data_IF_441907796268
#
_entry.id   IF_441907796268
#
_cell.length_a   1.000
_cell.length_b   1.000
_cell.length_c   1.000
_cell.angle_alpha   90.00
_cell.angle_beta   90.00
_cell.angle_gamma   90.00
#
_symmetry.space_group_name_H-M   'P 1'
#
loop_
_entity.id
_entity.type
_entity.pdbx_description
1 polymer ?
#
# COMPACT_ATOMS: atom_id res chain seq x y z
N UNK A 1 -4.79 -16.25 -19.41
CA UNK A 1 -5.47 -14.38 -18.51
C UNK A 1 -6.54 -13.66 -19.57
N UNK A 2 -7.60 -13.96 -18.67
CA UNK A 2 -8.98 -13.34 -19.85
C UNK A 2 -9.26 -11.81 -20.02
N UNK A 3 -10.10 -11.49 -20.99
CA UNK A 3 -10.28 -10.08 -21.19
C UNK A 3 -10.71 -9.57 -19.75
N UNK A 4 -11.35 -9.75 -19.16
CA UNK A 4 -11.86 -8.94 -17.80
C UNK A 4 -10.68 -8.99 -17.19
N UNK A 5 -9.69 -9.75 -17.04
CA UNK A 5 -8.39 -9.54 -15.93
C UNK A 5 -7.90 -8.20 -16.64
N UNK A 6 -7.68 -8.01 -17.92
CA UNK A 6 -6.70 -7.15 -18.19
C UNK A 6 -7.65 -5.45 -18.24
N UNK A 7 -8.83 -5.38 -18.12
CA UNK A 7 -9.81 -4.54 -18.22
C UNK A 7 -9.67 -3.99 -16.69
N UNK A 8 -9.74 -5.00 -15.40
CA UNK A 8 -9.46 -4.62 -14.17
C UNK A 8 -7.89 -4.25 -13.95
N UNK A 9 -6.83 -4.44 -14.88
CA UNK A 9 -5.69 -4.39 -14.66
C UNK A 9 -5.47 -2.78 -14.73
N UNK A 10 -5.94 -2.55 -15.88
CA UNK A 10 -6.03 -0.99 -16.78
C UNK A 10 -6.80 -0.49 -15.60
N UNK A 11 -7.84 -0.43 -15.29
CA UNK A 11 -8.52 0.29 -14.19
C UNK A 11 -7.79 0.60 -12.69
N UNK A 12 -7.26 -0.54 -12.22
CA UNK A 12 -6.24 -0.53 -11.16
C UNK A 12 -4.89 0.31 -11.46
N UNK A 13 -4.14 0.27 -12.50
CA UNK A 13 -3.07 1.34 -12.80
C UNK A 13 -3.87 2.45 -12.98
N UNK A 14 -4.22 2.71 -13.88
CA UNK A 14 -5.43 4.03 -14.33
C UNK A 14 -5.41 5.14 -12.52
N UNK A 15 -5.85 3.92 -11.76
CA UNK A 15 -6.75 4.83 -10.49
C UNK A 15 -5.43 4.89 -9.71
N UNK A 16 -4.27 3.89 -9.53
CA UNK A 16 -3.37 4.09 -8.92
C UNK A 16 -2.45 4.84 -9.69
N UNK A 17 -2.38 5.49 -11.06
CA UNK A 17 -1.41 6.98 -10.96
C UNK A 17 -2.39 8.03 -11.00
N UNK A 18 -3.50 8.25 -10.86
CA UNK A 18 -4.06 9.00 -10.38
C UNK A 18 -3.72 9.85 -8.66
N UNK A 19 -4.37 8.18 -8.04
CA UNK A 19 -3.70 8.34 -6.61
C UNK A 19 -2.43 8.71 -6.41
N UNK A 20 -1.13 8.78 -7.18
CA UNK A 20 -0.13 8.61 -6.92
C UNK A 20 0.25 10.40 -7.71
N UNK A 21 -0.51 10.70 -8.06
CA UNK A 21 0.23 12.39 -9.04
C UNK A 21 -1.07 13.07 -7.91
N UNK A 22 -1.88 12.54 -7.33
CA UNK A 22 -2.89 13.73 -6.44
C UNK A 22 -1.94 13.95 -4.74
N UNK A 23 -1.21 12.85 -4.83
CA UNK A 23 -0.80 12.58 -3.11
C UNK A 23 0.73 13.17 -2.97
N UNK A 24 1.07 13.21 -4.40
CA UNK A 24 2.44 14.42 -4.51
C UNK A 24 1.91 15.99 -5.03
N UNK A 25 0.73 16.36 -5.86
CA UNK A 25 0.30 17.18 -6.14
C UNK A 25 -0.34 18.13 -4.63
N UNK A 26 -1.24 17.53 -4.41
CA UNK A 26 -1.95 17.67 -2.32
C UNK A 26 -0.99 18.93 -1.62
N UNK A 27 0.14 18.23 -1.37
CA UNK A 27 1.05 19.26 -0.39
C UNK A 27 1.85 20.37 -1.40
N UNK A 28 1.92 20.26 -2.15
CA UNK A 28 2.59 21.20 -3.43
C UNK A 28 1.60 22.37 -4.09
N UNK A 29 0.40 21.99 -3.67
CA UNK A 29 -0.87 23.19 -3.91
C UNK A 29 -1.37 24.00 -2.75
N UNK A 30 -0.95 23.10 -1.41
CA UNK A 30 -0.95 23.40 -0.12
C UNK A 30 -0.09 24.66 0.43
N UNK A 31 1.41 24.51 -0.07
CA UNK A 31 2.56 25.84 -0.04
C UNK A 31 2.17 26.95 -0.79
N UNK A 32 1.04 27.01 -1.95
CA UNK A 32 0.04 28.10 -2.29
C UNK A 32 -0.88 28.77 -1.24
N UNK A 33 -1.08 28.29 -0.15
CA UNK A 33 -2.38 28.39 0.73
C UNK A 33 -1.67 28.47 2.24
N UNK A 34 -0.51 28.16 2.38
CA UNK A 34 -0.01 28.32 4.06
C UNK A 34 1.61 28.28 3.37
N UNK A 35 2.33 28.62 4.52
CA UNK A 35 4.03 28.27 4.86
C UNK A 35 4.06 27.49 6.08
N UNK A 36 3.20 26.35 6.35
CA UNK A 36 3.10 26.47 8.11
C UNK A 36 3.36 24.80 7.79
N UNK A 37 4.49 23.95 7.86
CA UNK A 37 4.76 22.54 8.07
C UNK A 37 3.95 22.02 8.66
N UNK A 38 3.18 22.07 9.47
CA UNK A 38 2.70 21.12 10.74
C UNK A 38 1.20 21.11 9.49
N UNK A 39 0.55 22.80 9.01
CA UNK A 39 -0.16 22.39 8.01
C UNK A 39 -0.29 21.48 6.45
N UNK A 40 0.59 21.28 5.97
CA UNK A 40 0.57 20.59 5.34
C UNK A 40 1.39 19.40 5.10
N UNK A 41 2.24 18.90 5.96
CA UNK A 41 2.40 17.76 6.50
C UNK A 41 0.95 17.03 7.44
N UNK A 42 0.07 17.77 7.53
CA UNK A 42 -1.37 17.18 8.28
C UNK A 42 -2.00 16.61 6.63
N UNK A 43 -2.18 17.09 6.22
CA UNK A 43 -2.91 16.45 4.20
C UNK A 43 -1.99 15.55 4.15
N UNK A 44 -0.81 15.15 4.54
CA UNK A 44 -0.38 13.76 4.02
C UNK A 44 -1.21 12.39 5.20
N UNK A 45 -1.12 13.43 6.26
CA UNK A 45 -1.59 12.38 7.75
C UNK A 45 -3.40 12.37 7.19
N UNK A 46 -4.07 13.37 6.83
CA UNK A 46 -5.21 13.32 6.59
C UNK A 46 -5.73 12.35 5.45
N UNK A 47 -4.86 12.09 4.37
CA UNK A 47 -5.41 11.13 3.21
C UNK A 47 -4.61 9.76 3.96
N UNK A 48 -4.15 9.42 4.70
CA UNK A 48 -3.64 8.45 5.35
C UNK A 48 -5.28 7.63 6.63
N UNK A 49 -5.49 8.79 7.43
CA UNK A 49 -5.92 8.79 8.06
C UNK A 49 -7.30 7.51 7.82
N UNK A 50 -7.76 7.81 6.76
CA UNK A 50 -8.73 6.64 6.39
C UNK A 50 -8.57 5.24 7.01
N UNK A 51 -7.23 5.12 6.22
CA UNK A 51 -6.31 3.39 6.28
C UNK A 51 -7.13 2.72 8.15
N UNK A 52 -6.75 4.32 9.00
CA UNK A 52 -6.51 4.11 10.28
C UNK A 52 -7.60 3.31 10.95
N UNK A 53 -9.05 4.31 10.55
CA UNK A 53 -10.29 4.38 11.39
C UNK A 53 -11.01 3.52 10.95
N UNK A 54 -11.11 3.20 9.35
CA UNK A 54 -12.47 2.91 8.34
C UNK A 54 -11.73 1.46 7.50
N UNK A 55 -10.78 1.18 8.06
CA UNK A 55 -10.19 -0.39 7.04
C UNK A 55 -11.22 -1.88 8.04
N UNK A 56 -11.31 -1.45 8.98
CA UNK A 56 -12.32 -2.70 9.23
C UNK A 56 -13.92 -2.32 9.38
N UNK A 57 -14.45 -1.08 9.09
CA UNK A 57 -15.90 -1.06 8.31
C UNK A 57 -16.19 -1.10 7.21
N UNK A 58 -14.95 -0.75 6.81
CA UNK A 58 -15.12 -1.03 5.16
C UNK A 58 -15.12 -1.90 4.75
N UNK A 59 -13.83 -2.75 5.31
CA UNK A 59 -14.45 -4.64 4.71
C UNK A 59 -15.19 -5.09 5.20
N UNK A 60 -15.64 -5.38 5.84
CA UNK A 60 -17.36 -5.44 6.34
C UNK A 60 -18.42 -4.48 5.69
N UNK A 61 -18.02 -4.00 5.03
CA UNK A 61 -18.93 -2.97 3.84
C UNK A 61 -19.02 -3.84 2.80
N UNK A 62 -17.81 -3.54 2.35
CA UNK A 62 -17.46 -4.54 0.82
C UNK A 62 -17.84 -5.58 0.63
N UNK A 63 -18.18 -6.64 2.00
CA UNK A 63 -18.30 -8.12 1.83
C UNK A 63 -19.61 -8.04 1.57
N UNK A 64 -20.84 -6.91 2.23
CA UNK A 64 -22.25 -6.95 1.72
C UNK A 64 -22.45 -6.05 0.63
N UNK A 65 -21.69 -5.51 -0.01
CA UNK A 65 -21.62 -4.91 -1.89
C UNK A 65 -21.46 -5.76 -2.83
N UNK A 66 -21.85 -5.46 -3.90
CA UNK A 66 -21.28 -5.54 -5.36
C UNK A 66 -19.61 -4.99 -5.78
N UNK A 67 -18.73 -5.55 -5.54
CA UNK A 67 -17.36 -5.47 -5.68
C UNK A 67 -17.29 -4.29 -6.37
N UNK A 68 -17.73 -4.69 -7.55
CA UNK A 68 -17.68 -3.69 -8.87
C UNK A 68 -18.06 -2.59 -8.86
N UNK A 69 -19.14 -2.44 -8.04
CA UNK A 69 -19.96 -1.12 -7.97
C UNK A 69 -19.36 -0.30 -6.92
N UNK A 70 -18.52 -1.07 -5.82
CA UNK A 70 -18.25 -0.17 -4.65
C UNK A 70 -16.49 0.18 -5.18
N UNK A 71 -16.15 -0.18 -6.10
CA UNK A 71 -14.66 0.61 -7.02
C UNK A 71 -15.56 1.54 -7.91
N UNK A 72 -16.77 1.35 -8.74
CA UNK A 72 -17.09 2.31 -9.29
C UNK A 72 -16.97 3.73 -8.50
N UNK A 73 -18.56 3.48 -7.23
CA UNK A 73 -18.47 4.84 -6.70
C UNK A 73 -17.34 5.09 -5.76
N UNK A 74 -16.19 4.60 -5.63
CA UNK A 74 -15.12 4.88 -5.35
C UNK A 74 -14.62 5.88 -6.09
N UNK A 75 -14.22 5.87 -7.00
CA UNK A 75 -13.35 6.49 -8.59
C UNK A 75 -14.45 7.47 -8.57
N UNK A 76 -15.59 7.69 -8.91
CA UNK A 76 -16.30 8.47 -8.83
C UNK A 76 -16.46 9.38 -7.79
N UNK A 77 -16.29 8.89 -6.84
CA UNK A 77 -16.38 10.27 -5.64
C UNK A 77 -15.04 11.23 -5.65
N UNK A 78 -13.95 10.23 -5.72
CA UNK A 78 -12.54 10.50 -5.75
C UNK A 78 -12.61 11.87 -7.12
N UNK A 79 -12.90 11.83 -8.28
CA UNK A 79 -12.92 12.73 -9.12
C UNK A 79 -14.07 13.64 -8.72
N UNK A 80 -15.45 13.64 -8.43
CA UNK A 80 -15.78 14.27 -7.87
C UNK A 80 -15.85 15.59 -7.10
N UNK A 81 -15.08 14.59 -5.86
CA UNK A 81 -14.19 15.77 -4.83
C UNK A 81 -12.80 16.41 -5.66
N UNK A 82 -12.22 16.23 -6.34
CA UNK A 82 -10.82 16.36 -7.23
C UNK A 82 -11.55 17.54 -8.21
N UNK A 83 -12.59 17.24 -8.89
CA UNK A 83 -12.68 18.48 -9.51
C UNK A 83 -13.77 19.30 -8.78
N UNK A 84 -14.22 19.58 -8.04
CA UNK A 84 -15.08 20.33 -6.92
C UNK A 84 -13.96 21.35 -6.46
N UNK A 85 -13.00 20.55 -5.74
CA UNK A 85 -11.60 21.09 -5.00
C UNK A 85 -11.35 22.50 -6.84
N UNK A 86 -10.20 21.72 -7.74
CA UNK A 86 -10.02 21.83 -8.48
C UNK A 86 -11.01 22.95 -9.14
N UNK A 87 -12.23 23.33 -9.28
CA UNK A 87 -13.01 24.70 -9.38
C UNK A 87 -12.98 25.87 -8.65
N UNK A 88 -12.81 25.10 -6.74
CA UNK A 88 -12.43 25.89 -5.69
C UNK A 88 -11.49 26.89 -6.33
N UNK A 89 -10.36 26.49 -6.49
CA UNK A 89 -8.94 26.54 -7.28
C UNK A 89 -9.19 27.34 -7.87
N UNK A 90 -9.71 27.50 -8.84
CA UNK A 90 -9.29 28.15 -10.47
C UNK A 90 -10.37 29.36 -10.22
N UNK A 91 -11.60 29.51 -9.32
CA UNK A 91 -12.22 30.47 -9.13
C UNK A 91 -11.85 31.51 -8.17
N UNK A 92 -10.83 30.93 -7.07
CA UNK A 92 -10.20 31.28 -6.49
C UNK A 92 -10.46 32.05 -4.56
N UNK A 93 -11.34 30.71 -4.76
CA UNK A 93 -12.68 30.17 -3.26
C UNK A 93 -11.90 29.25 -2.83
N UNK A 94 -10.41 28.99 -3.63
CA UNK A 94 -9.50 27.57 -3.01
C UNK A 94 -9.45 28.27 -1.44
N UNK A 95 -9.30 26.68 -0.70
CA UNK A 95 -8.63 27.03 0.97
C UNK A 95 -7.86 25.95 1.20
N UNK A 96 -7.05 25.84 1.99
CA UNK A 96 -6.25 25.00 2.41
C UNK A 96 -7.12 23.37 3.24
N UNK A 97 -8.46 24.23 3.99
CA UNK A 97 -9.26 23.47 4.19
C UNK A 97 -10.11 22.49 3.45
N UNK A 98 -10.68 22.77 2.39
CA UNK A 98 -10.88 22.17 1.11
C UNK A 98 -9.76 21.23 0.67
N UNK A 99 -8.43 21.55 0.66
CA UNK A 99 -7.53 20.45 0.39
C UNK A 99 -7.72 19.37 2.00
N UNK A 100 -8.36 19.80 2.96
CA UNK A 100 -8.34 18.83 4.04
C UNK A 100 -9.41 17.75 3.64
N UNK A 101 -10.20 18.47 3.81
CA UNK A 101 -11.67 17.11 3.35
C UNK A 101 -11.41 16.51 2.05
N UNK A 102 -11.12 17.14 0.72
CA UNK A 102 -10.39 16.36 -0.36
C UNK A 102 -9.55 15.34 0.07
N UNK A 103 -8.44 16.16 0.92
CA UNK A 103 -7.52 14.43 1.41
C UNK A 103 -8.12 13.32 2.16
N UNK A 104 -8.97 13.52 3.05
CA UNK A 104 -9.90 12.49 3.98
C UNK A 104 -10.68 12.21 3.34
N UNK A 105 -11.52 12.66 2.15
CA UNK A 105 -12.48 11.84 1.18
C UNK A 105 -12.03 10.70 0.11
N UNK A 106 -11.12 11.55 -0.10
CA UNK A 106 -10.28 10.38 -1.36
C UNK A 106 -9.68 9.37 -0.23
N UNK A 107 -9.09 9.48 0.47
CA UNK A 107 -8.55 8.36 1.01
C UNK A 107 -9.22 7.36 1.67
N UNK A 108 -10.68 8.01 2.32
CA UNK A 108 -12.07 7.22 2.43
C UNK A 108 -12.31 6.07 1.05
N UNK A 109 -12.79 7.03 0.35
CA UNK A 109 -13.11 6.46 -1.46
C UNK A 109 -12.00 5.33 -1.71
N UNK A 110 -10.39 5.27 -1.00
CA UNK A 110 -9.05 4.56 -1.40
C UNK A 110 -9.40 3.11 -0.98
N UNK A 111 -9.61 3.25 0.35
CA UNK A 111 -9.92 2.78 1.25
C UNK A 111 -10.88 1.70 0.93
N UNK A 112 -12.13 2.27 0.48
CA UNK A 112 -13.18 1.26 0.03
C UNK A 112 -12.99 0.42 -1.69
N UNK A 113 -12.06 1.16 -2.33
CA UNK A 113 -11.61 1.05 -3.99
C UNK A 113 -10.59 -0.34 -3.65
N UNK A 114 -9.49 -0.28 -3.41
CA UNK A 114 -8.34 -0.96 -2.89
C UNK A 114 -8.68 -2.35 -1.98
N UNK A 115 -10.22 -2.70 -0.76
CA UNK A 115 -10.41 -3.16 -0.20
C UNK A 115 -11.34 -4.43 -1.00
N UNK A 116 -12.17 -3.53 -2.38
CA UNK A 116 -12.91 -4.34 -2.88
C UNK A 116 -11.73 -4.95 -4.18
N UNK A 117 -11.05 -4.18 -4.99
CA UNK A 117 -10.06 -4.40 -5.63
C UNK A 117 -9.29 -5.96 -5.52
N UNK A 118 -8.75 -5.88 -4.24
CA UNK A 118 -7.89 -7.07 -3.79
C UNK A 118 -9.05 -8.12 -3.85
N UNK A 119 -10.33 -7.72 -2.97
CA UNK A 119 -11.49 -8.75 -3.35
C UNK A 119 -11.96 -9.29 -4.35
N UNK A 120 -12.01 -8.69 -5.33
CA UNK A 120 -12.60 -9.16 -6.79
C UNK A 120 -12.03 -10.19 -7.29
N UNK A 121 -10.48 -9.50 -7.52
CA UNK A 121 -9.18 -10.63 -8.08
C UNK A 121 -9.33 -11.83 -8.30
N UNK A 122 -9.70 -12.38 -7.08
CA UNK A 122 -10.03 -14.40 -7.19
C UNK A 122 -11.51 -14.33 -7.65
N UNK A 123 -12.48 -13.63 -8.25
CA UNK A 123 -13.67 -13.95 -8.98
C UNK A 123 -13.30 -13.59 -10.57
N UNK A 124 -12.39 -12.85 -10.34
CA UNK A 124 -11.83 -12.61 -12.06
C UNK A 124 -10.86 -13.56 -12.87
N UNK A 125 -9.96 -14.00 -11.45
CA UNK A 125 -8.89 -15.35 -12.22
C UNK A 125 -9.39 -16.37 -11.41
N UNK A 126 -9.54 -17.60 -11.72
CA UNK A 126 -8.86 -18.64 -11.24
C UNK A 126 -7.73 -18.85 -10.12
N UNK A 127 -8.31 -19.86 -9.14
CA UNK A 127 -7.01 -20.22 -7.90
C UNK A 127 -5.51 -20.35 -8.40
N UNK A 128 -5.64 -21.11 -9.58
CA UNK A 128 -4.47 -21.47 -10.22
C UNK A 128 -3.54 -20.07 -10.92
N UNK A 129 -4.37 -18.94 -11.07
CA UNK A 129 -3.29 -17.95 -11.38
C UNK A 129 -3.42 -16.98 -10.80
N UNK A 130 -3.91 -16.55 -9.49
CA UNK A 130 -4.09 -16.10 -8.54
C UNK A 130 -2.20 -15.37 -8.40
N UNK A 131 -1.36 -16.10 -8.29
CA UNK A 131 -0.14 -15.93 -7.84
C UNK A 131 0.20 -14.73 -9.49
N UNK A 132 0.25 -15.32 -10.37
CA UNK A 132 0.48 -14.56 -11.03
C UNK A 132 -0.37 -13.01 -11.36
N UNK A 133 -1.50 -12.91 -11.09
CA UNK A 133 -2.63 -11.83 -11.14
C UNK A 133 -2.00 -10.63 -10.37
N UNK A 134 -1.98 -11.13 -9.41
CA UNK A 134 -1.40 -10.58 -7.63
C UNK A 134 -0.13 -9.96 -8.15
N UNK A 135 0.89 -10.36 -8.62
CA UNK A 135 2.13 -9.77 -9.05
C UNK A 135 2.02 -9.01 -9.82
N UNK A 136 1.02 -8.89 -11.20
CA UNK A 136 0.55 -8.04 -12.43
C UNK A 136 0.05 -7.06 -11.71
N UNK A 137 -0.94 -7.04 -10.87
CA UNK A 137 -1.58 -5.98 -9.99
C UNK A 137 -1.02 -4.91 -8.97
N UNK A 138 -0.39 -5.74 -8.27
CA UNK A 138 0.68 -4.87 -7.76
C UNK A 138 1.97 -4.10 -8.46
N UNK A 139 2.44 -4.91 -9.39
CA UNK A 139 3.23 -4.00 -10.15
C UNK A 139 2.77 -2.44 -10.83
N UNK A 140 1.95 -3.20 -11.45
CA UNK A 140 1.41 -1.63 -12.15
C UNK A 140 0.71 -0.59 -11.39
N UNK A 141 0.17 -1.06 -9.92
CA UNK A 141 -0.72 0.06 -8.89
C UNK A 141 0.88 0.41 -8.14
N UNK A 142 1.81 -0.15 -7.80
CA UNK A 142 2.88 0.57 -7.05
C UNK A 142 3.71 1.41 -8.58
N UNK A 143 3.90 0.92 -9.58
CA UNK A 143 4.21 1.69 -11.09
C UNK A 143 3.94 3.11 -11.05
N UNK A 144 2.46 2.75 -10.99
CA UNK A 144 1.36 3.62 -11.08
C UNK A 144 1.78 4.96 -10.05
N UNK A 145 1.04 4.28 -8.77
CA UNK A 145 1.34 5.17 -7.66
C UNK A 145 2.31 6.09 -6.96
N UNK A 146 3.45 5.15 -7.43
CA UNK A 146 4.93 5.51 -6.48
C UNK A 146 5.94 5.71 -7.36
N UNK A 147 6.23 5.73 -8.15
CA UNK A 147 7.05 5.49 -9.35
C UNK A 147 6.66 6.38 -10.60
N UNK A 148 5.91 6.48 -11.37
CA UNK A 148 5.40 7.02 -12.34
C UNK A 148 4.32 8.96 -12.10
N UNK A 149 3.77 8.53 -10.64
CA UNK A 149 2.87 9.47 -10.16
C UNK A 149 3.58 10.89 -9.56
N UNK A 150 4.48 10.45 -8.76
CA UNK A 150 4.87 11.99 -8.20
C UNK A 150 5.82 12.79 -9.47
N UNK A 151 6.59 12.28 -9.94
CA UNK A 151 6.94 12.84 -11.18
C UNK A 151 6.56 13.59 -11.89
N UNK A 152 5.24 13.28 -12.50
CA UNK A 152 4.34 12.86 -13.14
C UNK A 152 3.66 14.55 -12.41
N UNK A 153 2.87 14.64 -11.25
CA UNK A 153 2.93 15.44 -10.20
C UNK A 153 3.51 16.66 -10.57
N UNK A 154 5.22 16.45 -9.94
CA UNK A 154 5.93 18.10 -10.36
C UNK A 154 5.91 18.62 -11.60
N UNK A 155 5.73 17.63 -12.86
CA UNK A 155 5.80 18.30 -14.44
C UNK A 155 3.95 18.62 -14.14
N UNK A 156 3.43 18.36 -14.14
CA UNK A 156 1.35 18.67 -13.71
C UNK A 156 1.39 20.24 -13.17
N UNK A 157 1.80 19.72 -11.62
CA UNK A 157 1.80 21.51 -10.78
C UNK A 157 2.53 22.65 -11.69
N UNK A 158 3.65 22.26 -12.12
CA UNK A 158 4.44 23.12 -13.26
C UNK A 158 3.65 24.11 -14.46
N UNK A 159 2.79 23.34 -14.61
CA UNK A 159 1.86 23.59 -15.54
C UNK A 159 0.78 24.57 -15.18
N UNK A 160 0.82 24.12 -13.57
CA UNK A 160 -0.50 25.13 -12.82
C UNK A 160 -1.55 24.09 -12.02
N UNK A 161 -2.18 24.74 -11.53
CA UNK A 161 -2.87 23.73 -10.69
C UNK A 161 -4.28 23.08 -11.18
N UNK A 162 -4.38 23.34 -11.81
CA UNK A 162 -6.18 23.55 -12.70
C UNK A 162 -5.49 21.96 -13.27
N UNK A 163 -4.19 21.93 -14.21
CA UNK A 163 -3.89 20.94 -14.79
C UNK A 163 -3.35 19.60 -13.77
N UNK A 164 -2.75 19.83 -12.48
CA UNK A 164 -2.60 19.07 -11.62
C UNK A 164 -3.49 18.37 -10.77
N UNK A 165 -4.76 18.91 -10.85
CA UNK A 165 -6.13 17.96 -10.35
C UNK A 165 -6.84 17.74 -11.27
N UNK A 166 -6.92 18.79 -12.77
CA UNK A 166 -7.88 17.67 -13.68
C UNK A 166 -7.29 16.24 -14.27
N UNK A 167 -5.94 16.35 -14.00
CA UNK A 167 -5.47 14.89 -14.63
C UNK A 167 -6.14 13.79 -13.91
N UNK A 168 -5.63 14.02 -12.42
CA UNK A 168 -6.41 12.12 -11.84
C UNK A 168 -7.82 12.52 -11.96
N UNK A 169 -8.74 13.46 -12.29
CA UNK A 169 -10.08 13.41 -13.05
C UNK A 169 -10.60 12.51 -13.71
N UNK A 170 -9.35 12.35 -14.79
CA UNK A 170 -9.90 12.41 -16.13
C UNK A 170 -9.26 11.07 -15.88
N UNK A 171 -8.00 10.59 -15.43
CA UNK A 171 -7.40 8.98 -15.13
C UNK A 171 -8.65 8.38 -14.42
N UNK A 172 -9.15 8.50 -13.42
CA UNK A 172 -10.03 8.25 -12.62
C UNK A 172 -11.25 8.12 -13.61
N UNK A 173 -11.67 8.67 -14.16
CA UNK A 173 -12.46 8.64 -15.03
C UNK A 173 -12.41 7.69 -16.32
N UNK A 174 -10.91 7.56 -16.79
CA UNK A 174 -10.90 6.25 -17.94
C UNK A 174 -10.87 4.72 -16.88
N UNK A 175 -10.49 5.26 -16.27
CA UNK A 175 -10.49 3.78 -14.52
C UNK A 175 -11.94 3.08 -14.89
N UNK A 176 -13.15 4.26 -14.65
CA UNK A 176 -14.37 3.70 -14.37
C UNK A 176 -14.85 2.78 -15.46
N UNK A 177 -14.45 4.04 -16.79
CA UNK A 177 -15.24 2.89 -17.96
C UNK A 177 -14.53 1.72 -18.40
N UNK A 178 -13.36 1.60 -18.14
CA UNK A 178 -12.76 0.35 -17.97
C UNK A 178 -13.51 -0.64 -16.95
N UNK A 179 -13.58 -0.30 -16.14
CA UNK A 179 -14.23 -1.02 -14.83
C UNK A 179 -15.35 -1.60 -15.37
N UNK A 180 -16.55 -0.20 -16.18
CA UNK A 180 -17.52 -0.75 -16.48
C UNK A 180 -17.83 -1.75 -17.54
N UNK A 181 -16.59 -1.89 -18.47
CA UNK A 181 -16.68 -3.37 -19.20
C UNK A 181 -16.21 -4.61 -18.42
N UNK A 182 -16.21 -4.76 -17.34
CA UNK A 182 -15.84 -5.80 -16.59
C UNK A 182 -17.26 -6.54 -16.00
N UNK A 183 -17.55 -7.83 -17.24
CA UNK A 183 -18.71 -8.35 -16.61
C UNK A 183 -19.15 -9.31 -15.62
N UNK A 184 -19.74 -9.55 -14.62
CA UNK A 184 -20.33 -10.51 -13.86
C UNK A 184 -20.79 -10.13 -12.38
N UNK A 185 -21.65 -10.59 -11.99
CA UNK A 185 -22.35 -10.58 -10.34
C UNK A 185 -20.68 -10.65 -9.79
N UNK A 186 -20.38 -9.36 -9.21
CA UNK A 186 -18.89 -9.58 -7.82
C UNK A 186 -19.11 -9.52 -6.58
N UNK A 187 -20.74 -10.18 -6.03
CA UNK A 187 -21.01 -10.25 -4.91
C UNK A 187 -21.25 -11.56 -4.43
N UNK A 188 -20.91 -12.33 -3.42
CA UNK A 188 -21.05 -13.17 -2.73
C UNK A 188 -22.09 -13.72 -2.04
N UNK A 189 -22.91 -14.37 -2.33
CA UNK A 189 -24.19 -14.60 -1.80
C UNK A 189 -24.30 -14.84 0.12
N UNK A 190 -24.90 -14.11 0.99
CA UNK A 190 -24.54 -14.24 1.96
C UNK A 190 -25.88 -15.07 2.62
N UNK A 191 -25.74 -15.76 3.79
CA UNK A 191 -26.73 -16.68 4.45
C UNK A 191 -26.68 -16.05 6.11
N UNK A 192 -28.12 -15.29 5.77
CA UNK A 192 -28.14 -14.59 6.86
C UNK A 192 -28.02 -13.08 7.57
N UNK A 193 -28.66 -12.22 8.10
CA UNK A 193 -28.57 -11.00 8.39
C UNK A 193 -27.67 -10.53 9.68
N UNK A 194 -26.51 -10.51 9.57
CA UNK A 194 -25.45 -10.08 10.85
C UNK A 194 -25.19 -8.42 10.56
N UNK A 195 -24.32 -8.07 12.39
CA UNK A 195 -24.10 -6.98 11.95
C UNK A 195 -23.09 -6.36 11.81
N UNK A 196 -22.63 -5.27 11.43
CA UNK A 196 -21.16 -4.89 10.82
C UNK A 196 -19.84 -5.22 12.29
N UNK A 197 -20.59 -4.59 13.59
CA UNK A 197 -19.56 -5.20 14.77
C UNK A 197 -19.23 -6.53 14.28
N UNK A 198 -20.45 -7.50 14.27
CA UNK A 198 -20.68 -9.34 14.08
C UNK A 198 -19.36 -9.81 13.18
N UNK A 199 -19.27 -8.96 12.10
CA UNK A 199 -18.57 -9.32 10.98
C UNK A 199 -17.15 -8.43 10.85
N UNK A 200 -16.97 -7.48 11.43
CA UNK A 200 -15.54 -7.35 11.90
C UNK A 200 -14.85 -7.97 13.19
N UNK A 201 -15.57 -8.35 14.20
CA UNK A 201 -14.99 -9.23 15.32
C UNK A 201 -14.74 -10.69 14.46
N UNK A 202 -16.21 -11.32 13.52
CA UNK A 202 -15.24 -12.54 13.17
C UNK A 202 -14.19 -12.40 12.10
N UNK A 203 -13.60 -11.56 11.40
CA UNK A 203 -12.77 -11.31 10.61
C UNK A 203 -11.75 -11.31 11.63
N UNK A 204 -11.30 -10.41 13.06
CA UNK A 204 -10.47 -10.36 13.79
C UNK A 204 -10.07 -11.36 14.33
N UNK A 205 -11.00 -12.37 14.86
CA UNK A 205 -11.03 -13.46 15.65
C UNK A 205 -10.73 -14.70 14.57
N UNK A 206 -10.66 -14.56 13.50
CA UNK A 206 -10.08 -15.39 12.22
C UNK A 206 -8.92 -15.42 12.19
N UNK A 207 -8.39 -13.83 12.18
CA UNK A 207 -7.22 -13.67 11.87
C UNK A 207 -6.11 -14.17 13.28
N UNK A 208 -6.60 -14.27 14.70
CA UNK A 208 -6.12 -13.88 15.65
C UNK A 208 -5.63 -16.10 15.77
N UNK A 209 -6.84 -16.33 15.70
CA UNK A 209 -6.86 -17.96 15.50
C UNK A 209 -5.92 -18.46 14.81
N UNK A 210 -5.95 -18.22 13.61
CA UNK A 210 -5.34 -18.51 12.38
C UNK A 210 -4.02 -18.55 12.54
N UNK A 211 -3.32 -19.65 12.91
CA UNK A 211 -1.47 -19.46 12.96
C UNK A 211 -0.61 -18.84 12.51
N UNK A 212 -1.01 -19.34 11.18
CA UNK A 212 0.07 -18.38 9.46
C UNK A 212 -0.52 -17.15 9.49
N UNK A 213 -1.71 -16.98 9.26
CA UNK A 213 -1.77 -15.72 9.49
C UNK A 213 -2.03 -14.58 10.33
N UNK A 214 -2.09 -15.12 11.40
CA UNK A 214 -1.43 -14.23 12.67
C UNK A 214 0.01 -13.67 12.37
N UNK A 215 0.76 -14.92 12.29
CA UNK A 215 2.35 -14.45 12.68
C UNK A 215 2.96 -13.74 11.32
N UNK A 216 2.22 -14.05 10.04
CA UNK A 216 2.27 -12.99 8.60
C UNK A 216 2.32 -11.23 9.12
N UNK A 217 0.57 -11.30 10.01
CA UNK A 217 0.51 -10.17 10.04
C UNK A 217 0.95 -9.37 11.42
N UNK A 218 1.50 -10.16 12.39
CA UNK A 218 2.53 -9.79 13.20
C UNK A 218 4.17 -9.49 12.38
N UNK A 219 4.47 -9.88 11.63
CA UNK A 219 5.76 -9.98 10.69
C UNK A 219 5.56 -8.52 9.91
N UNK A 220 4.49 -8.38 9.09
CA UNK A 220 3.93 -7.36 8.10
C UNK A 220 3.87 -6.10 9.18
N UNK A 221 3.17 -5.97 10.25
CA UNK A 221 3.06 -5.17 11.23
C UNK A 221 4.36 -4.75 11.55
N UNK A 222 5.37 -5.02 12.38
CA UNK A 222 6.65 -4.54 12.64
C UNK A 222 7.27 -4.29 12.00
N UNK A 223 7.16 -5.25 10.05
CA UNK A 223 8.45 -4.20 9.41
C UNK A 223 7.48 -2.89 8.62
N UNK A 224 6.34 -2.87 8.80
CA UNK A 224 5.25 -1.42 8.42
C UNK A 224 5.96 -0.52 9.50
N UNK A 225 6.12 -1.32 10.79
CA UNK A 225 6.55 -0.01 11.65
C UNK A 225 7.57 0.37 11.76
N UNK A 226 8.47 -0.71 11.52
CA UNK A 226 9.88 -0.12 11.35
C UNK A 226 10.29 0.75 10.21
N UNK A 227 9.79 0.25 9.06
CA UNK A 227 9.94 1.86 7.83
C UNK A 227 9.12 2.31 7.79
N UNK A 228 8.21 2.73 8.72
CA UNK A 228 7.26 3.79 8.77
C UNK A 228 8.24 5.07 10.09
N UNK A 229 8.67 4.14 10.72
CA UNK A 229 9.84 4.62 11.79
C UNK A 229 10.84 5.77 11.06
N UNK A 230 11.79 4.37 10.10
CA UNK A 230 12.86 5.01 9.28
C UNK A 230 12.84 6.10 8.19
N UNK A 231 11.37 5.88 7.57
CA UNK A 231 11.27 7.04 6.37
C UNK A 231 10.85 8.33 6.59
N UNK A 232 10.44 8.03 8.09
CA UNK A 232 9.69 9.70 8.77
C UNK A 232 11.01 9.84 8.50
N UNK A 233 12.08 9.89 8.87
CA UNK A 233 13.56 11.08 10.13
C UNK A 233 14.39 11.06 8.39
N UNK A 234 14.67 9.36 7.60
CA UNK A 234 15.38 9.61 6.47
C UNK A 234 15.83 10.61 5.88
N UNK A 235 14.69 11.53 5.10
CA UNK A 235 15.08 13.01 4.75
C UNK A 235 16.04 13.66 5.32
N UNK A 236 15.98 13.92 6.95
CA UNK A 236 17.02 14.68 7.70
C UNK A 236 18.46 14.07 7.52
N UNK A 237 18.57 13.07 7.37
CA UNK A 237 19.64 11.59 7.34
C UNK A 237 20.14 11.88 6.02
N UNK A 238 19.70 12.16 5.15
CA UNK A 238 19.91 11.63 3.67
C UNK A 238 20.39 13.69 3.09
N UNK A 239 19.71 14.45 2.98
CA UNK A 239 19.53 15.80 2.62
C UNK A 239 20.39 17.04 3.20
N UNK A 240 21.21 17.44 2.46
CA UNK A 240 21.49 18.80 2.44
C UNK A 240 23.33 18.37 3.49
N UNK A 241 23.57 19.66 3.73
CA UNK A 241 24.96 20.15 4.07
C UNK A 241 25.79 19.03 5.07
N UNK A 242 24.63 19.32 5.96
CA UNK A 242 25.20 18.77 7.39
C UNK A 242 24.48 17.45 7.95
N UNK A 243 23.55 16.58 6.79
CA UNK A 243 23.18 15.08 6.85
C UNK A 243 24.79 14.01 6.57
N UNK A 244 24.13 13.06 6.95
CA UNK A 244 25.21 12.04 7.13
C UNK A 244 25.51 11.85 5.53
N UNK A 245 24.37 11.77 4.60
CA UNK A 245 24.64 11.21 3.20
C UNK A 245 25.34 12.05 2.95
N UNK A 246 24.84 13.51 3.01
CA UNK A 246 24.69 14.83 2.14
C UNK A 246 24.19 14.98 0.52
N UNK A 247 23.07 14.52 0.30
CA UNK A 247 22.72 13.84 -0.83
C UNK A 247 21.93 15.78 -1.46
N UNK A 248 21.97 15.94 -2.63
CA UNK A 248 20.96 16.96 -3.36
C UNK A 248 19.45 16.84 -3.28
N UNK A 249 18.43 17.15 -3.19
CA UNK A 249 16.56 16.90 -3.37
C UNK A 249 16.75 16.08 -4.45
N UNK A 250 16.91 16.04 -5.45
CA UNK A 250 16.92 15.32 -6.98
C UNK A 250 17.71 14.14 -6.43
N UNK A 251 18.98 14.08 -5.86
CA UNK A 251 19.51 12.94 -5.95
C UNK A 251 18.93 11.76 -4.15
N UNK A 252 18.36 11.74 -3.65
CA UNK A 252 17.16 11.70 -2.87
C UNK A 252 16.32 11.00 -3.60
N UNK A 253 15.55 11.88 -4.31
CA UNK A 253 14.32 11.20 -5.09
C UNK A 253 14.78 9.83 -6.07
N UNK A 254 16.25 10.35 -6.40
CA UNK A 254 16.86 8.99 -7.16
C UNK A 254 16.99 7.72 -6.25
N UNK A 255 17.71 8.23 -5.01
CA UNK A 255 18.11 7.21 -3.98
C UNK A 255 16.34 6.16 -3.80
N UNK A 256 15.17 7.20 -3.66
CA UNK A 256 13.91 6.42 -3.21
C UNK A 256 13.29 6.05 -4.51
N UNK A 257 13.44 6.22 -5.76
CA UNK A 257 13.35 5.41 -6.54
C UNK A 257 13.83 3.89 -6.92
N UNK A 258 14.84 3.54 -5.85
CA UNK A 258 15.91 2.09 -6.12
C UNK A 258 14.68 1.53 -5.52
N UNK A 259 13.98 2.03 -4.69
CA UNK A 259 13.08 0.55 -3.89
C UNK A 259 11.38 0.48 -4.89
N UNK A 260 11.05 1.50 -5.60
CA UNK A 260 10.21 0.51 -6.65
C UNK A 260 10.61 0.07 -7.82
N UNK A 261 11.71 0.63 -8.08
CA UNK A 261 12.34 -0.32 -9.11
C UNK A 261 13.05 -1.91 -8.96
N UNK A 262 13.47 -1.59 -8.15
CA UNK A 262 13.40 -3.38 -7.02
C UNK A 262 12.38 -4.42 -6.90
N UNK A 263 11.41 -3.47 -6.76
CA UNK A 263 9.77 -3.70 -6.67
C UNK A 263 9.75 -4.47 -8.08
N UNK A 264 9.67 -3.44 -9.09
CA UNK A 264 9.36 -4.31 -10.48
C UNK A 264 10.64 -5.31 -10.69
N UNK A 265 11.20 -5.16 -10.21
CA UNK A 265 12.45 -6.43 -10.92
C UNK A 265 11.58 -7.73 -9.93
N UNK A 266 11.56 -7.54 -8.32
CA UNK A 266 10.54 -8.88 -7.74
C UNK A 266 9.22 -8.91 -8.14
N UNK A 267 8.78 -8.02 -9.09
CA UNK A 267 7.69 -8.94 -10.08
C UNK A 267 7.88 -9.78 -11.02
N UNK A 268 8.57 -9.52 -11.56
CA UNK A 268 9.14 -10.13 -13.27
C UNK A 268 9.66 -11.82 -12.27
N UNK A 269 10.38 -11.51 -10.91
CA UNK A 269 11.30 -12.37 -10.51
C UNK A 269 10.70 -13.76 -9.48
N UNK A 270 9.47 -13.15 -9.09
CA UNK A 270 8.43 -13.90 -7.85
C UNK A 270 8.13 -15.57 -8.07
N UNK A 271 7.39 -15.70 -9.76
CA UNK A 271 7.35 -16.47 -9.72
C UNK A 271 8.75 -17.58 -10.33
N UNK A 272 10.20 -17.18 -10.89
CA UNK A 272 10.84 -18.16 -10.92
C UNK A 272 11.49 -18.23 -9.43
N UNK A 273 11.34 -17.37 -8.56
CA UNK A 273 12.18 -17.41 -6.82
C UNK A 273 11.46 -18.47 -6.63
N UNK A 274 10.13 -18.44 -6.77
CA UNK A 274 9.22 -19.63 -6.13
C UNK A 274 9.62 -20.78 -6.30
N UNK A 275 9.61 -20.60 -8.04
CA UNK A 275 9.92 -22.35 -8.25
C UNK A 275 11.36 -22.69 -8.21
N UNK A 276 11.82 -21.86 -8.03
CA UNK A 276 13.43 -22.73 -7.88
C UNK A 276 13.56 -22.83 -6.47
N UNK A 277 13.17 -21.97 -5.34
CA UNK A 277 13.50 -21.91 -4.01
C UNK A 277 12.28 -22.55 -3.18
N UNK A 278 11.01 -22.90 -3.64
CA UNK A 278 10.13 -23.30 -2.68
C UNK A 278 9.77 -22.01 -2.16
N UNK A 279 8.52 -22.02 -1.61
CA UNK A 279 7.49 -21.07 -1.10
C UNK A 279 8.78 -20.10 0.26
N UNK A 280 8.67 -21.23 1.48
CA UNK A 280 9.05 -20.56 2.51
C UNK A 280 10.61 -19.98 2.29
N UNK A 281 11.73 -21.05 1.55
CA UNK A 281 13.11 -19.98 1.15
C UNK A 281 13.09 -18.90 0.73
N UNK A 282 11.72 -18.91 -0.45
CA UNK A 282 11.69 -17.36 -1.24
C UNK A 282 11.25 -16.29 -0.28
N UNK A 283 10.48 -17.00 0.60
CA UNK A 283 9.98 -15.71 1.48
C UNK A 283 10.99 -14.91 2.44
N UNK A 284 11.98 -16.67 2.93
CA UNK A 284 13.07 -16.48 4.10
C UNK A 284 14.27 -15.30 3.30
N UNK A 285 14.17 -15.18 2.28
CA UNK A 285 15.36 -14.81 1.09
C UNK A 285 14.85 -13.24 0.98
N UNK A 286 13.53 -12.73 0.77
CA UNK A 286 12.86 -11.47 0.82
C UNK A 286 12.47 -11.20 1.84
N UNK A 287 12.25 -11.46 2.86
CA UNK A 287 12.14 -10.90 3.98
C UNK A 287 13.54 -10.34 4.76
N UNK A 288 14.90 -11.52 4.65
CA UNK A 288 15.81 -10.66 4.30
C UNK A 288 16.03 -9.73 3.73
N UNK A 289 16.14 -9.56 2.86
CA UNK A 289 16.34 -8.65 1.56
C UNK A 289 15.41 -7.05 1.99
N UNK A 290 14.32 -7.38 2.86
CA UNK A 290 13.40 -6.60 3.11
C UNK A 290 14.12 -5.40 4.66
N UNK A 291 14.53 -6.63 5.25
CA UNK A 291 15.56 -6.14 6.14
C UNK A 291 16.84 -5.41 6.09
N UNK A 292 17.22 -5.69 5.10
CA UNK A 292 18.47 -4.98 4.69
C UNK A 292 17.90 -3.67 4.27
N UNK A 293 16.71 -2.73 4.08
CA UNK A 293 16.59 -1.75 3.75
C UNK A 293 16.46 -0.89 4.77
N UNK A 294 16.34 -1.53 6.23
CA UNK A 294 16.63 -0.57 7.45
C UNK A 294 18.03 -0.66 7.61
N UNK A 295 18.49 -2.11 7.82
CA UNK A 295 19.83 -2.68 8.10
C UNK A 295 20.70 -1.66 7.79
N UNK A 296 21.27 -1.57 6.50
CA UNK A 296 21.95 -1.02 5.58
C UNK A 296 22.56 0.77 6.74
N UNK A 297 20.75 1.19 6.76
CA UNK A 297 21.17 2.55 7.61
C UNK A 297 21.69 2.80 8.95
N UNK A 298 21.56 1.74 9.32
CA UNK A 298 22.22 1.27 10.94
C UNK A 298 23.51 1.08 10.41
N UNK A 299 24.51 1.02 9.40
CA UNK A 299 26.00 0.41 9.43
C UNK A 299 26.61 1.50 8.57
N UNK A 300 25.97 2.13 7.42
CA UNK A 300 26.89 3.17 6.37
C UNK A 300 25.78 4.11 6.12
N UNK A 301 26.41 5.54 5.50
CA UNK A 301 25.56 6.50 5.22
C UNK A 301 25.84 6.74 3.62
N UNK A 302 26.58 5.56 3.35
CA UNK A 302 27.19 5.52 1.56
C UNK A 302 25.91 5.39 0.77
N UNK A 303 25.51 6.39 -0.10
CA UNK A 303 24.73 6.67 -0.99
C UNK A 303 24.55 4.95 -1.62
N UNK A 304 25.12 4.49 -2.26
CA UNK A 304 25.78 3.54 -3.51
C UNK A 304 25.09 2.52 -2.41
N UNK A 305 25.51 1.78 -1.90
CA UNK A 305 25.60 0.63 -0.55
C UNK A 305 23.64 0.59 -0.21
N UNK A 306 23.23 2.20 0.42
CA UNK A 306 21.92 2.14 0.59
C UNK A 306 20.84 1.84 -0.58
N UNK A 307 21.36 2.78 -1.40
CA UNK A 307 20.73 2.58 -2.90
C UNK A 307 20.11 0.93 -3.02
N UNK A 308 21.67 0.20 -3.21
CA UNK A 308 21.46 -1.34 -3.39
C UNK A 308 21.26 -2.26 -2.68
N UNK A 309 20.82 -1.77 -1.44
CA UNK A 309 20.42 -2.01 -0.48
C UNK A 309 18.48 -2.34 -0.45
N UNK A 310 18.03 -0.67 -0.79
CA UNK A 310 16.68 -0.25 -0.98
C UNK A 310 15.92 -1.30 -2.29
N UNK A 311 16.92 -1.23 -3.31
CA UNK A 311 16.80 -2.05 -4.64
C UNK A 311 16.60 -3.71 -3.85
N UNK A 312 17.54 -3.84 -3.39
CA UNK A 312 17.14 -5.63 -2.97
C UNK A 312 16.18 -5.91 -2.21
N UNK A 313 15.90 -4.91 -1.27
CA UNK A 313 14.40 -5.03 -0.54
C UNK A 313 12.87 -4.39 -0.91
N UNK A 314 12.63 -3.47 -1.71
CA UNK A 314 11.87 -3.51 -2.90
C UNK A 314 11.98 -4.95 -3.54
N UNK A 315 12.56 -5.39 -4.37
CA UNK A 315 12.38 -6.76 -4.87
C UNK A 315 12.04 -8.03 -3.78
N UNK A 316 12.58 -8.00 -2.99
CA UNK A 316 12.05 -9.42 -1.68
C UNK A 316 10.82 -9.16 -1.23
N UNK A 317 10.66 -7.82 -1.16
CA UNK A 317 9.10 -6.80 -0.82
C UNK A 317 8.08 -7.56 -1.38
N UNK A 318 8.00 -7.42 -3.10
CA UNK A 318 7.18 -7.76 -4.02
C UNK A 318 6.94 -9.08 -3.87
N UNK A 319 8.21 -10.17 -3.84
CA UNK A 319 8.78 -11.60 -4.17
C UNK A 319 7.27 -11.76 -2.69
N UNK A 320 7.46 -11.39 -1.92
CA UNK A 320 6.66 -11.70 -0.13
C UNK A 320 5.79 -11.46 -0.22
N UNK A 321 5.13 -10.26 -0.99
CA UNK A 321 3.73 -9.71 -1.03
C UNK A 321 2.99 -10.77 -1.77
N UNK A 322 3.31 -11.34 -2.83
CA UNK A 322 2.55 -11.63 -4.13
C UNK A 322 2.45 -13.20 -3.16
N UNK A 323 3.09 -13.50 -2.70
CA UNK A 323 3.27 -15.17 -1.80
C UNK A 323 2.25 -14.84 -0.73
N UNK A 324 2.43 -14.18 -0.02
CA UNK A 324 1.69 -13.71 1.43
C UNK A 324 -0.07 -13.33 0.70
N UNK A 325 -0.10 -12.59 0.01
CA UNK A 325 -1.75 -12.24 -0.63
C UNK A 325 -2.49 -13.10 -1.55
N UNK A 326 -1.42 -14.06 -2.01
CA UNK A 326 -1.41 -15.66 -2.84
C UNK A 326 -2.20 -16.74 -1.44
N UNK A 327 -1.23 -17.04 -0.86
CA UNK A 327 -1.48 -17.50 0.48
C UNK A 327 -2.90 -17.40 1.38
N UNK A 328 -3.01 -15.94 1.28
CA UNK A 328 -3.95 -15.40 1.85
C UNK A 328 -5.53 -15.91 1.21
N UNK A 329 -5.65 -15.63 0.32
CA UNK A 329 -6.93 -15.78 -0.22
C UNK A 329 -6.99 -17.61 -0.77
N UNK A 330 -5.84 -18.22 -0.62
CA UNK A 330 -6.61 -19.74 -0.76
C UNK A 330 -6.71 -20.28 0.96
N UNK A 331 -5.98 -19.70 2.13
CA UNK A 331 -6.55 -20.57 3.23
C UNK A 331 -7.67 -19.94 4.08
N UNK A 332 -8.61 -18.59 3.18
CA UNK A 332 -9.26 -18.04 3.98
C UNK A 332 -10.48 -18.48 3.04
N UNK A 333 -11.43 -18.52 3.65
CA UNK A 333 -13.01 -18.88 3.24
C UNK A 333 -13.25 -17.39 2.42
N UNK A 334 -14.29 -17.56 1.21
CA UNK A 334 -14.86 -16.46 0.42
C UNK A 334 -15.64 -15.67 1.23
N UNK A 335 -16.16 -16.28 2.11
CA UNK A 335 -17.01 -14.82 2.85
C UNK A 335 -16.43 -14.02 3.80
N UNK A 336 -15.40 -14.61 4.45
CA UNK A 336 -14.60 -14.10 5.49
C UNK A 336 -13.11 -12.81 4.63
N UNK A 337 -13.34 -13.05 3.25
CA UNK A 337 -11.81 -12.64 2.50
C UNK A 337 -11.66 -11.35 2.43
N UNK A 338 -12.80 -10.26 2.71
CA UNK A 338 -12.75 -8.75 2.85
C UNK A 338 -12.43 -8.33 4.65
N UNK A 339 -13.57 -9.07 5.01
CA UNK A 339 -12.98 -8.96 6.37
C UNK A 339 -11.54 -9.10 6.86
N UNK A 340 -10.89 -10.48 6.20
CA UNK A 340 -9.47 -11.03 7.37
C UNK A 340 -9.00 -9.83 6.15
N UNK A 341 -8.88 -9.25 5.21
CA UNK A 341 -8.23 -8.17 4.63
C UNK A 341 -7.92 -6.97 4.90
N UNK A 342 -8.93 -6.65 5.20
CA UNK A 342 -9.13 -5.45 6.65
C UNK A 342 -9.00 -5.50 7.46
N UNK A 343 -8.95 -6.53 8.08
CA UNK A 343 -7.93 -6.44 9.46
C UNK A 343 -6.55 -6.46 9.41
N UNK A 344 -5.54 -7.14 8.35
CA UNK A 344 -4.52 -7.44 7.68
C UNK A 344 -4.17 -6.21 7.38
N UNK A 345 -4.81 -5.43 6.74
CA UNK A 345 -4.70 -3.81 6.18
C UNK A 345 -4.73 -2.64 7.13
N UNK A 346 -5.49 -2.97 8.56
CA UNK A 346 -5.28 -2.28 9.51
C UNK A 346 -3.58 -2.56 10.20
N UNK A 347 -3.71 -3.62 10.20
CA UNK A 347 -2.37 -3.88 11.08
C UNK A 347 -1.27 -3.57 9.72
N UNK A 348 -0.92 -3.96 8.67
CA UNK A 348 -0.23 -3.32 7.43
C UNK A 348 0.02 -1.78 8.07
N UNK A 349 -0.91 -0.96 7.36
CA UNK A 349 -1.12 0.24 7.12
C UNK A 349 -1.08 1.30 8.85
N UNK A 350 -2.12 0.87 9.67
CA UNK A 350 -2.03 2.03 11.03
C UNK A 350 -0.83 1.46 12.02
N UNK A 351 0.21 -0.25 11.54
CA UNK A 351 1.56 0.47 12.09
C UNK A 351 2.15 1.51 11.74
N UNK A 352 2.34 1.60 10.10
CA UNK A 352 3.36 2.37 9.81
C UNK A 352 3.18 3.33 10.14
N UNK A 353 2.06 3.94 10.63
CA UNK A 353 1.43 5.24 10.71
C UNK A 353 2.25 5.60 12.42
N UNK A 354 1.78 4.29 12.94
CA UNK A 354 2.56 4.41 14.65
C UNK A 354 3.77 4.47 14.65
N UNK A 355 4.45 3.92 13.65
CA UNK A 355 6.00 3.96 13.33
C UNK A 355 6.39 5.20 13.03
N UNK A 356 6.23 6.04 11.73
CA UNK A 356 6.24 7.37 11.97
C UNK A 356 6.54 7.96 12.93
N UNK A 357 5.50 8.20 13.88
CA UNK A 357 5.48 9.26 14.95
C UNK A 357 6.70 8.83 16.06
N UNK A 358 6.92 7.36 15.79
CA UNK A 358 7.53 6.49 17.21
C UNK A 358 8.83 7.05 16.72
N UNK A 359 9.14 6.91 15.06
CA UNK A 359 11.09 7.32 14.57
C UNK A 359 11.22 8.68 15.19
N UNK A 360 10.24 9.65 15.05
CA UNK A 360 10.21 11.15 15.28
C UNK A 360 10.63 11.20 16.78
N UNK A 361 10.12 10.44 17.57
CA UNK A 361 10.27 10.62 18.85
C UNK A 361 11.75 10.44 19.58
N UNK A 362 11.86 9.07 19.15
CA UNK A 362 13.33 8.50 18.97
C UNK A 362 14.00 9.07 18.49
N UNK A 363 14.19 9.98 17.27
CA UNK A 363 15.02 11.32 16.73
C UNK A 363 15.24 12.01 17.56
N UNK A 364 14.19 12.73 17.78
CA UNK A 364 14.22 13.66 19.34
C UNK A 364 14.96 13.62 20.33
N UNK A 365 14.85 12.35 21.05
CA UNK A 365 15.46 11.77 22.30
C UNK A 365 16.76 10.90 22.07
N UNK A 366 17.14 10.55 20.73
CA UNK A 366 18.23 9.62 21.19
C UNK A 366 19.23 9.82 19.61
N UNK A 367 18.45 10.57 18.46
CA UNK A 367 19.29 11.47 17.19
C UNK A 367 18.88 10.23 16.23
N UNK A 368 19.28 10.48 15.15
CA UNK A 368 18.62 9.58 13.54
C UNK A 368 19.12 8.33 13.54
N UNK A 369 20.33 7.73 14.04
CA UNK A 369 21.13 6.63 13.76
C UNK A 369 20.75 5.76 14.91
N UNK A 370 19.93 6.11 16.02
CA UNK A 370 19.54 5.09 16.98
C UNK A 370 18.17 4.25 16.76
N UNK A 371 17.56 5.90 15.44
CA UNK A 371 15.96 5.02 14.95
C UNK A 371 16.64 3.78 14.08
N UNK A 372 17.64 3.86 13.32
CA UNK A 372 18.24 3.23 12.07
C UNK A 372 18.42 1.40 12.89
N UNK A 373 19.02 2.34 13.49
CA UNK A 373 19.70 0.62 14.62
C UNK A 373 18.60 -0.44 15.52
N UNK A 374 17.51 0.74 16.10
CA UNK A 374 16.51 0.12 16.74
C UNK A 374 15.36 -0.81 16.14
N UNK A 375 15.14 0.04 14.87
CA UNK A 375 14.27 -0.24 13.45
C UNK A 375 14.82 -1.54 12.87
N UNK A 376 16.01 -1.21 12.72
CA UNK A 376 17.10 -3.16 11.93
C UNK A 376 16.88 -4.20 12.65
N UNK A 377 17.02 -3.75 14.61
CA UNK A 377 16.93 -5.32 15.37
C UNK A 377 15.59 -5.05 15.22
N UNK A 378 14.55 -4.27 15.12
CA UNK A 378 13.27 -5.22 15.25
C UNK A 378 12.52 -6.01 13.93
N UNK A 379 12.99 -5.07 12.80
CA UNK A 379 12.79 -6.11 11.47
C UNK A 379 13.24 -7.33 11.23
N UNK A 380 14.79 -7.50 11.98
CA UNK A 380 15.69 -8.73 11.34
C UNK A 380 14.83 -9.31 13.04
N UNK A 381 14.15 -9.26 13.97
CA UNK A 381 13.73 -10.09 14.71
C UNK A 381 12.04 -10.48 14.41
N UNK A 382 11.74 -9.58 13.24
CA UNK A 382 10.49 -10.02 13.04
C UNK A 382 10.17 -11.67 12.03
N UNK A 383 11.93 -11.72 11.47
CA UNK A 383 12.07 -13.08 10.93
C UNK A 383 12.04 -14.83 11.42
N UNK A 384 11.78 -14.47 12.79
CA UNK A 384 12.07 -15.28 13.82
C UNK A 384 10.26 -15.86 13.65
N UNK A 385 9.50 -14.99 12.94
CA UNK A 385 8.38 -15.31 12.63
C UNK A 385 8.25 -16.76 11.50
N UNK A 386 9.16 -16.80 11.03
CA UNK A 386 9.37 -17.54 9.96
C UNK A 386 9.54 -19.31 10.40
N UNK A 387 10.19 -19.65 11.52
CA UNK A 387 10.10 -20.40 12.25
C UNK A 387 8.92 -21.12 12.19
N UNK A 388 7.67 -20.27 12.59
CA UNK A 388 6.13 -20.77 12.70
C UNK A 388 5.98 -21.17 11.43
N UNK A 389 6.25 -20.60 10.24
CA UNK A 389 5.78 -20.76 8.91
C UNK A 389 6.50 -21.83 7.74
N UNK A 390 6.03 -22.67 8.31
CA UNK A 390 7.22 -23.81 7.21
C UNK A 390 6.20 -24.49 6.00
N UNK A 391 6.78 -25.15 5.50
CA UNK A 391 6.28 -25.77 4.10
C UNK A 391 4.36 -26.55 4.39
N UNK A 392 4.99 -27.72 5.85
CA UNK A 392 4.14 -28.02 6.75
C UNK A 392 3.08 -27.15 6.93
N UNK A 393 3.01 -26.31 7.68
CA UNK A 393 2.36 -25.37 8.15
C UNK A 393 1.27 -24.66 7.27
N UNK A 394 1.84 -24.33 6.15
CA UNK A 394 1.08 -23.31 4.65
C UNK A 394 0.91 -24.71 4.25
N UNK A 395 0.98 -25.88 3.99
CA UNK A 395 0.38 -26.86 3.36
C UNK A 395 -1.09 -27.44 3.79
N UNK A 396 -0.75 -27.62 5.45
CA UNK A 396 -1.66 -27.77 6.21
C UNK A 396 -2.86 -26.77 6.44
N UNK A 397 -2.50 -25.48 6.48
CA UNK A 397 -3.45 -24.69 6.27
C UNK A 397 -3.95 -24.49 4.79
N UNK A 398 -3.60 -24.72 3.79
CA UNK A 398 -4.30 -25.22 2.51
C UNK A 398 -5.55 -26.19 2.67
N UNK A 399 -4.96 -27.53 3.24
CA UNK A 399 -6.00 -28.47 3.28
C UNK A 399 -7.25 -28.38 4.21
N UNK A 400 -6.72 -27.16 4.74
CA UNK A 400 -7.97 -27.15 6.31
C UNK A 400 -9.21 -26.53 5.46
N UNK A 401 -9.02 -25.83 4.54
CA UNK A 401 -10.24 -25.38 3.81
C UNK A 401 -10.70 -26.12 3.06
N UNK A 402 -9.93 -26.69 2.04
CA UNK A 402 -10.09 -27.79 0.88
C UNK A 402 -11.30 -28.83 1.60
N UNK A 403 -10.97 -29.16 2.93
CA UNK A 403 -11.47 -30.27 3.90
C UNK A 403 -13.20 -30.11 4.41
N UNK A 404 -13.75 -28.15 3.97
CA UNK A 404 -14.83 -27.91 4.19
C UNK A 404 -15.69 -27.53 3.36
#
# INVERSE_FOLDING_TARGET
MTSGFWRLWTAAGLSSLADGVLKTALPLVAVGYTRSPPLVAGLAFAFSLPWLLCALPVGALVDRLDRRRAMLAANVLRGALVAAVTLLTVTGNGSIWALYVVALGVGCAETVYDTAAQSILPQVVGRAELARANGRVFAVEQTANEFAGPPLAGVLVATGVAAAFAAPVVMWAVAVTALLLVRGPFRIPREGGTTLRADIAEGLRFLIRHRVLRTFSVMIGTFNFATGATFAVLVLYAVGPGSAMGLSGPAFGLLMATIPAGGLAGALLAGPVERRLGRVRALAVSWLAGGLTIGVLAVTADPYAVGAAFFAGGAGLLVSNVIVVSLRQRVTPDRLLGRLTSSHRLVAWGTKSLGALAGGAIAQGAGLHAVFVVMAVMAFAALAGLLVVTEDALTTAERAVTAR
#
